data_IF_391251092874
#
_entry.id   IF_391251092874
#
_cell.length_a   1.000
_cell.length_b   1.000
_cell.length_c   1.000
_cell.angle_alpha   90.00
_cell.angle_beta   90.00
_cell.angle_gamma   90.00
#
_symmetry.space_group_name_H-M   'P 1'
#
loop_
_entity.id
_entity.type
_entity.pdbx_description
1 polymer ?
#
# COMPACT_ATOMS: atom_id res chain seq x y z
N UNK A 1 -0.82 16.23 -12.96
CA UNK A 1 -0.41 14.73 -13.88
C UNK A 1 -1.49 14.06 -12.63
N UNK A 2 -1.62 12.81 -12.88
CA UNK A 2 -2.35 12.14 -11.64
C UNK A 2 -1.24 11.41 -11.42
N UNK A 3 -1.62 10.92 -9.98
CA UNK A 3 -0.60 9.85 -9.60
C UNK A 3 -1.39 8.84 -9.89
N UNK A 4 -0.71 8.41 -10.46
CA UNK A 4 -1.11 6.21 -10.74
C UNK A 4 -0.89 5.58 -9.61
N UNK A 5 -0.28 5.84 -8.25
CA UNK A 5 -0.33 4.91 -7.22
C UNK A 5 -1.62 5.27 -6.51
N UNK A 6 -2.34 3.88 -6.21
CA UNK A 6 -3.35 3.98 -5.53
C UNK A 6 -3.29 3.67 -3.82
N UNK A 7 -2.32 2.70 -3.73
CA UNK A 7 -2.23 1.95 -2.74
C UNK A 7 -0.65 2.25 -2.05
N UNK A 8 -0.51 2.54 -0.74
CA UNK A 8 0.34 1.96 -0.38
C UNK A 8 0.98 0.76 0.97
N UNK A 9 1.86 0.55 1.30
CA UNK A 9 2.18 -0.82 2.03
C UNK A 9 2.99 -0.51 2.52
N UNK A 10 3.44 0.16 3.77
CA UNK A 10 3.97 0.46 5.07
C UNK A 10 4.89 -0.98 6.20
N UNK A 11 5.97 -1.11 6.00
CA UNK A 11 6.45 -2.38 6.57
C UNK A 11 7.86 -1.59 7.29
N UNK A 12 7.54 -1.60 8.54
CA UNK A 12 8.80 -1.15 9.34
C UNK A 12 9.87 0.15 8.46
N UNK A 13 8.86 0.90 8.25
CA UNK A 13 9.31 2.26 7.65
C UNK A 13 9.81 1.85 6.42
N UNK A 14 9.37 1.03 6.02
CA UNK A 14 9.44 0.59 4.52
C UNK A 14 8.14 0.83 3.76
N UNK A 15 8.10 1.97 2.43
CA UNK A 15 6.74 2.09 2.09
C UNK A 15 7.26 1.02 0.49
N UNK A 16 5.77 0.61 -0.27
CA UNK A 16 5.69 -0.11 -2.06
C UNK A 16 4.32 0.57 -1.76
N UNK A 17 4.62 1.00 -3.05
CA UNK A 17 3.30 1.80 -3.86
C UNK A 17 2.38 0.83 -4.58
N UNK A 18 1.65 0.87 -5.16
CA UNK A 18 0.51 -0.14 -5.67
C UNK A 18 -0.50 0.56 -6.52
N UNK A 19 -0.46 0.33 -7.37
CA UNK A 19 -1.81 0.44 -8.25
C UNK A 19 -3.09 -0.18 -8.13
N UNK A 20 -3.14 -1.30 -7.66
CA UNK A 20 -4.24 -2.61 -7.27
C UNK A 20 -3.93 -3.12 -6.46
N UNK A 21 -5.53 -2.78 -5.62
CA UNK A 21 -5.77 -3.14 -4.07
C UNK A 21 -4.52 -4.63 -4.13
N UNK A 22 -5.34 -5.43 -5.44
CA UNK A 22 -5.30 -7.22 -4.64
C UNK A 22 -3.50 -7.14 -4.71
N UNK A 23 -2.64 -6.32 -5.15
CA UNK A 23 -1.32 -6.22 -4.96
C UNK A 23 -0.98 -5.80 -4.01
N UNK A 24 -1.58 -5.04 -3.51
CA UNK A 24 -1.15 -4.21 -1.81
C UNK A 24 -1.50 -5.50 -1.15
N UNK A 25 -2.97 -5.96 -1.40
CA UNK A 25 -3.60 -6.42 -0.02
C UNK A 25 -2.47 -8.18 -0.11
N UNK A 26 -2.24 -8.45 -0.56
CA UNK A 26 -1.33 -9.43 -1.30
C UNK A 26 0.05 -9.60 -0.37
N UNK A 27 0.38 -8.21 -0.91
CA UNK A 27 2.14 -7.76 -0.18
C UNK A 27 1.61 -7.80 1.46
N UNK A 28 0.69 -7.32 1.89
CA UNK A 28 0.15 -6.79 2.75
C UNK A 28 0.18 -8.30 3.73
N UNK A 29 -0.96 -9.10 3.21
CA UNK A 29 -0.56 -10.04 3.69
C UNK A 29 0.64 -11.01 4.26
N UNK A 30 1.34 -11.13 3.06
CA UNK A 30 2.73 -12.01 3.09
C UNK A 30 3.36 -11.51 3.86
N UNK A 31 3.76 -9.93 4.57
CA UNK A 31 4.26 -9.53 5.50
C UNK A 31 3.49 -10.00 6.70
N UNK A 32 2.69 -9.92 6.80
CA UNK A 32 1.52 -10.32 8.04
C UNK A 32 2.07 -11.76 8.37
N UNK A 33 2.21 -12.41 7.69
CA UNK A 33 2.08 -14.11 7.70
C UNK A 33 3.86 -14.22 8.01
N UNK A 34 4.91 -13.17 7.47
CA UNK A 34 6.24 -13.60 7.68
C UNK A 34 6.44 -12.58 9.45
N UNK A 35 5.15 -12.59 10.33
CA UNK A 35 5.88 -12.11 11.33
C UNK A 35 5.56 -10.69 11.70
N UNK A 36 5.54 -9.58 10.45
CA UNK A 36 5.72 -8.56 10.92
C UNK A 36 4.32 -7.64 11.19
N UNK A 37 4.38 -6.95 12.83
CA UNK A 37 3.12 -6.45 13.01
C UNK A 37 3.50 -5.28 12.86
N UNK A 38 3.99 -4.54 12.19
CA UNK A 38 4.26 -2.92 11.88
C UNK A 38 3.92 -2.86 10.31
N UNK A 39 2.89 -3.15 10.08
CA UNK A 39 2.21 -3.60 8.37
C UNK A 39 1.25 -2.33 8.84
N UNK A 40 0.94 -1.67 7.90
CA UNK A 40 -0.24 -0.58 7.55
C UNK A 40 -0.11 -0.92 5.74
N UNK A 41 -1.66 -0.85 5.53
CA UNK A 41 -2.46 -0.56 4.17
C UNK A 41 -3.31 0.50 4.23
N UNK A 42 -2.81 1.78 3.38
CA UNK A 42 -3.64 2.59 3.16
C UNK A 42 -3.88 2.92 1.63
N UNK A 43 -5.00 3.66 1.28
CA UNK A 43 -5.63 4.04 0.17
C UNK A 43 -5.24 5.30 0.48
N UNK A 44 -4.09 5.65 -0.85
CA UNK A 44 -4.24 6.69 -1.38
C UNK A 44 -5.07 7.49 -2.27
N UNK A 45 -4.93 8.66 -1.40
CA UNK A 45 -6.18 9.20 -2.31
C UNK A 45 -5.74 10.26 -3.65
N UNK A 46 -6.83 9.99 -4.66
CA UNK A 46 -6.75 10.10 -6.05
C UNK A 46 -6.91 11.54 -6.17
N UNK A 47 -6.07 11.73 -7.11
CA UNK A 47 -5.58 13.71 -7.11
C UNK A 47 -6.84 14.16 -7.92
N UNK A 48 -7.92 14.36 -7.56
CA UNK A 48 -8.57 15.02 -8.07
C UNK A 48 -8.93 16.33 -8.31
N UNK A 49 -8.55 16.87 -8.11
CA UNK A 49 -8.75 18.05 -7.93
C UNK A 49 -9.51 18.53 -8.30
N UNK A 50 -9.99 18.46 -7.80
CA UNK A 50 -10.63 18.73 -8.10
C UNK A 50 -10.32 18.63 -7.79
#
# INVERSE_FOLDING_TARGET
MINKWRYVVWVGGCDDYYTEYERAKEHYDKWIEQGYDDVHLLKLKENEDE
#
